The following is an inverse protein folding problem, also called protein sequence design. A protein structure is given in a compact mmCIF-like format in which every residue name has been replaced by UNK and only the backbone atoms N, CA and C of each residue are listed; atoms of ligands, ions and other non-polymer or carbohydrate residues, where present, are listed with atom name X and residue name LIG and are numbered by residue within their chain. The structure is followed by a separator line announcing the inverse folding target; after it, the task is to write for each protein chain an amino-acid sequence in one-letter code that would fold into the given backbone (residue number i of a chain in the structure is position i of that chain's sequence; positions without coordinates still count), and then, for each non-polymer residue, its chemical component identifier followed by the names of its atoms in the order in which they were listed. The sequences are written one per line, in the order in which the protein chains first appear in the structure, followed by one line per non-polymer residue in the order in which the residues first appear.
data_IF_679663556726
#
_entry.id   IF_679663556726
#
_cell.length_a   1.000
_cell.length_b   1.000
_cell.length_c   1.000
_cell.angle_alpha   90.00
_cell.angle_beta   90.00
_cell.angle_gamma   90.00
#
_symmetry.space_group_name_H-M   'P 1'
#
loop_
_entity.id
_entity.type
_entity.pdbx_description
1 polymer ?
#
# COMPACT_ATOMS: atom_id res chain seq x y z
N UNK A 1 22.85 10.86 -6.24
CA UNK A 1 22.77 9.71 -6.93
C UNK A 1 21.41 9.27 -6.94
N UNK A 2 20.54 8.81 -8.22
CA UNK A 2 19.53 8.49 -8.18
C UNK A 2 19.13 7.13 -7.78
N UNK A 3 18.44 7.04 -6.60
CA UNK A 3 17.89 6.13 -5.56
C UNK A 3 18.02 4.56 -6.83
N UNK A 4 16.73 5.14 -7.83
CA UNK A 4 16.60 3.78 -8.58
C UNK A 4 17.92 3.31 -9.58
N UNK A 5 18.78 3.73 -9.75
CA UNK A 5 19.76 3.29 -9.71
C UNK A 5 21.00 2.31 -8.71
N UNK A 6 21.05 3.17 -7.97
CA UNK A 6 21.55 2.66 -6.52
C UNK A 6 20.68 1.33 -6.14
N UNK A 7 19.53 1.30 -6.23
CA UNK A 7 18.84 0.03 -5.47
C UNK A 7 17.97 -0.63 -6.84
N UNK A 8 18.51 -0.86 -7.47
CA UNK A 8 17.68 -1.62 -8.90
C UNK A 8 18.00 -2.87 -8.36
N UNK A 9 18.53 -3.39 -7.85
CA UNK A 9 18.72 -4.76 -8.12
C UNK A 9 17.40 -5.27 -6.74
N UNK A 10 16.79 -4.22 -6.08
CA UNK A 10 16.09 -4.17 -5.34
C UNK A 10 14.46 -4.52 -5.80
N UNK A 11 14.31 -3.63 -7.10
CA UNK A 11 12.89 -3.35 -7.86
C UNK A 11 13.29 -4.81 -8.81
N UNK A 12 14.24 -5.82 -9.26
CA UNK A 12 13.81 -7.09 -9.73
C UNK A 12 12.88 -7.86 -8.95
N UNK A 13 11.56 -8.47 -10.40
CA UNK A 13 11.03 -9.47 -9.66
C UNK A 13 11.20 -10.70 -10.46
N UNK A 14 11.54 -11.86 -9.57
CA UNK A 14 12.15 -12.86 -10.09
C UNK A 14 11.04 -14.00 -10.19
N UNK A 15 9.91 -13.51 -9.98
CA UNK A 15 8.88 -14.73 -10.55
C UNK A 15 7.45 -13.58 -10.99
N UNK A 16 6.85 -13.68 -12.42
CA UNK A 16 5.67 -12.87 -12.45
C UNK A 16 4.77 -13.22 -10.97
N UNK A 17 3.94 -12.39 -11.40
CA UNK A 17 3.03 -12.77 -10.02
C UNK A 17 1.63 -13.63 -10.14
N UNK A 18 0.91 -14.37 -10.51
CA UNK A 18 0.07 -15.45 -10.92
C UNK A 18 -0.92 -14.89 -9.87
N UNK A 19 -2.24 -14.81 -9.95
CA UNK A 19 -3.45 -14.90 -8.90
C UNK A 19 -3.91 -16.21 -9.63
N UNK A 20 -3.69 -17.13 -8.98
CA UNK A 20 -4.27 -18.51 -8.67
C UNK A 20 -4.62 -18.55 -7.24
N UNK A 21 -5.75 -19.02 -6.98
CA UNK A 21 -6.40 -18.95 -5.87
C UNK A 21 -6.39 -18.21 -4.37
N UNK A 22 -6.91 -17.38 -4.95
CA UNK A 22 -7.69 -16.35 -3.58
C UNK A 22 -8.25 -16.97 -2.42
N UNK A 23 -7.28 -16.76 -1.75
CA UNK A 23 -7.47 -16.95 0.14
C UNK A 23 -8.68 -16.13 0.73
N UNK A 24 -8.86 -17.08 1.76
CA UNK A 24 -10.15 -15.80 2.07
C UNK A 24 -9.62 -14.87 2.74
N UNK A 25 -8.43 -14.79 2.80
CA UNK A 25 -7.84 -13.21 3.45
C UNK A 25 -8.02 -12.47 1.92
N UNK A 26 -7.76 -12.68 1.16
CA UNK A 26 -8.33 -11.53 -0.06
C UNK A 26 -9.24 -11.28 -0.60
N UNK A 27 -10.00 -11.20 0.75
CA UNK A 27 -11.94 -10.99 0.46
C UNK A 27 -11.48 -9.88 1.49
N UNK A 28 -10.68 -9.84 2.69
CA UNK A 28 -10.40 -8.55 3.40
C UNK A 28 -10.38 -7.21 2.96
N UNK A 29 -11.61 -6.17 3.19
CA UNK A 29 -11.79 -5.08 3.28
C UNK A 29 -10.82 -4.06 4.45
N UNK A 30 -10.52 -3.59 3.71
CA UNK A 30 -10.27 -2.03 4.76
C UNK A 30 -11.05 -1.30 5.15
N UNK A 31 -11.23 -1.15 6.56
CA UNK A 31 -12.81 0.34 7.14
C UNK A 31 -12.65 1.35 6.13
N UNK A 32 -13.81 2.00 5.58
CA UNK A 32 -13.53 3.09 4.61
C UNK A 32 -12.79 4.22 6.14
N UNK A 33 -13.34 4.30 7.33
CA UNK A 33 -12.60 4.94 8.21
C UNK A 33 -11.38 4.40 8.52
N UNK A 34 -10.60 4.27 8.82
CA UNK A 34 -9.01 3.86 8.42
C UNK A 34 -8.80 4.39 7.07
N UNK A 35 -9.54 4.12 6.20
CA UNK A 35 -8.59 5.71 4.83
C UNK A 35 -9.05 6.61 4.95
N UNK A 36 -10.03 6.96 5.62
CA UNK A 36 -9.99 8.60 5.63
C UNK A 36 -9.16 9.00 6.53
N UNK A 37 -8.87 8.12 7.97
CA UNK A 37 -7.83 8.60 9.03
C UNK A 37 -5.88 8.24 8.52
N UNK A 38 -6.04 7.14 7.55
CA UNK A 38 -4.53 7.62 6.36
C UNK A 38 -4.97 8.56 5.75
N UNK A 39 -5.67 9.46 4.70
CA UNK A 39 -5.79 10.35 4.47
C UNK A 39 -5.23 11.64 5.03
N UNK A 40 -6.11 11.90 6.41
CA UNK A 40 -5.69 13.03 7.54
C UNK A 40 -4.09 12.96 7.93
N UNK A 41 -4.07 11.83 8.47
CA UNK A 41 -2.44 11.42 9.06
C UNK A 41 -1.23 12.11 7.40
N UNK A 42 -1.66 11.27 6.21
CA UNK A 42 -0.62 11.70 5.57
C UNK A 42 -0.57 12.87 4.62
N UNK A 43 -1.93 13.78 5.05
CA UNK A 43 -2.19 14.62 3.88
C UNK A 43 -2.81 14.65 2.49
N UNK A 44 -2.60 13.29 2.26
CA UNK A 44 -3.44 12.63 1.12
C UNK A 44 -4.65 12.28 0.52
N UNK A 45 -5.14 12.78 -0.42
CA UNK A 45 -6.57 13.03 -0.62
C UNK A 45 -6.87 11.65 -2.35
N UNK A 46 -6.65 10.63 -1.95
CA UNK A 46 -6.67 9.61 -2.75
C UNK A 46 -7.90 9.82 -3.61
N UNK A 47 -7.47 9.69 -4.97
CA UNK A 47 -8.18 9.41 -6.57
C UNK A 47 -8.11 8.21 -7.01
N UNK A 48 -7.52 7.17 -6.69
CA UNK A 48 -7.03 5.87 -6.74
C UNK A 48 -7.04 5.03 -5.57
N UNK A 49 -7.51 3.93 -6.04
CA UNK A 49 -7.63 2.75 -5.35
C UNK A 49 -6.84 1.28 -6.36
N UNK A 50 -5.84 0.80 -5.70
CA UNK A 50 -5.24 0.44 -7.33
C UNK A 50 -5.26 -1.02 -6.91
N UNK A 51 -5.59 -1.31 -6.02
CA UNK A 51 -6.13 -2.91 -5.35
C UNK A 51 -7.45 -3.20 -5.05
N UNK A 52 -8.44 -3.15 -5.86
CA UNK A 52 -9.80 -3.01 -5.04
C UNK A 52 -11.00 -3.78 -6.36
N UNK A 53 -12.57 -3.85 -5.72
CA UNK A 53 -13.40 -3.76 -6.81
C UNK A 53 -14.69 -2.86 -6.28
N UNK A 54 -15.44 -3.02 -7.01
CA UNK A 54 -16.82 -2.28 -7.02
C UNK A 54 -17.45 -2.23 -5.61
N UNK A 55 -16.97 -3.44 -4.84
CA UNK A 55 -17.76 -3.17 -3.74
C UNK A 55 -16.98 -3.13 -2.45
N UNK A 56 -15.30 -3.27 -2.56
CA UNK A 56 -14.49 -2.96 -1.56
C UNK A 56 -13.39 -1.54 -2.01
N UNK A 57 -14.19 -1.35 -3.06
CA UNK A 57 -13.00 0.30 -3.26
C UNK A 57 -13.16 1.74 -2.77
N UNK A 58 -12.53 2.26 -2.12
CA UNK A 58 -12.44 3.68 -0.83
C UNK A 58 -12.01 4.79 -2.00
N UNK A 59 -12.24 4.64 -3.10
CA UNK A 59 -12.30 5.24 -4.30
C UNK A 59 -13.08 5.63 -5.19
N UNK A 60 -13.35 6.75 -5.44
CA UNK A 60 -14.35 6.56 -7.17
C UNK A 60 -13.75 5.99 -8.50
N UNK A 61 -12.58 5.76 -8.42
CA UNK A 61 -11.40 5.48 -8.99
C UNK A 61 -10.59 4.09 -8.69
N UNK A 62 -10.75 2.69 -9.51
CA UNK A 62 -10.59 1.66 -8.81
C UNK A 62 -9.64 1.00 -9.92
N UNK A 63 -8.40 -0.03 -9.37
CA UNK A 63 -8.59 -1.03 -10.54
C UNK A 63 -8.53 -2.49 -9.68
N UNK A 64 -9.25 -3.37 -10.60
CA UNK A 64 -9.98 -4.83 -10.50
C UNK A 64 -8.59 -5.95 -10.89
N UNK A 65 -8.72 -6.66 -9.91
CA UNK A 65 -8.19 -7.86 -10.41
C UNK A 65 -7.83 -8.19 -12.31
N UNK A 66 -9.02 -8.56 -12.48
CA UNK A 66 -8.87 -8.60 -14.12
C UNK A 66 -8.39 -7.50 -15.09
N UNK A 67 -7.99 -5.87 -14.50
CA UNK A 67 -7.38 -5.37 -15.32
C UNK A 67 -5.77 -5.40 -14.78
N UNK A 68 -5.71 -5.89 -14.01
CA UNK A 68 -4.42 -6.60 -13.14
C UNK A 68 -3.26 -5.02 -13.03
N UNK A 69 -3.40 -4.30 -11.50
CA UNK A 69 -2.51 -3.06 -10.94
C UNK A 69 -1.14 -2.95 -11.64
N UNK A 70 -0.60 -4.35 -11.85
CA UNK A 70 0.71 -4.71 -11.81
C UNK A 70 1.33 -4.15 -13.62
N UNK A 71 -0.23 -4.16 -14.14
CA UNK A 71 0.46 -3.17 -15.71
C UNK A 71 -0.38 -2.48 -16.56
N UNK A 72 -1.39 -2.40 -15.29
CA UNK A 72 -1.84 -0.77 -15.66
C UNK A 72 -1.27 0.28 -15.17
N UNK A 73 -1.26 1.26 -15.90
CA UNK A 73 -0.72 2.98 -15.91
C UNK A 73 -1.21 3.57 -14.64
N UNK A 74 -0.67 4.49 -14.03
CA UNK A 74 -1.40 4.90 -13.28
C UNK A 74 -1.10 6.35 -13.30
N UNK A 75 -0.60 7.29 -14.39
CA UNK A 75 -0.36 8.29 -15.02
C UNK A 75 -1.00 9.15 -14.74
N UNK A 76 -2.26 9.20 -14.70
CA UNK A 76 -3.07 9.90 -14.68
C UNK A 76 -3.54 10.42 -13.23
N UNK A 77 -3.33 9.76 -12.28
CA UNK A 77 -3.81 9.63 -10.91
C UNK A 77 -2.23 10.62 -10.13
N UNK A 78 -3.18 10.82 -9.04
CA UNK A 78 -1.88 12.06 -8.26
C UNK A 78 -1.74 11.09 -7.13
N UNK A 79 -2.92 10.51 -6.53
CA UNK A 79 -3.01 10.40 -5.13
C UNK A 79 -3.37 9.41 -5.19
N UNK A 80 -2.85 7.81 -4.67
CA UNK A 80 -3.30 6.65 -4.67
C UNK A 80 -3.27 5.17 -3.73
N UNK A 81 -4.07 4.94 -3.09
CA UNK A 81 -4.66 4.16 -2.04
C UNK A 81 -4.44 2.56 -2.81
N UNK A 82 -3.30 1.90 -1.52
CA UNK A 82 -3.38 0.37 -2.07
C UNK A 82 -3.75 -0.22 -0.75
N UNK A 83 -4.21 -1.65 -0.78
CA UNK A 83 -3.89 -2.64 0.29
C UNK A 83 -3.72 -3.05 -1.06
N UNK A 84 -2.51 -4.14 -1.32
CA UNK A 84 -2.18 -5.52 -1.79
C UNK A 84 -2.33 -6.82 -1.30
N UNK A 85 -2.58 -7.61 -1.79
CA UNK A 85 -2.84 -9.27 -1.77
C UNK A 85 -1.71 -9.34 -0.73
N UNK A 86 -1.53 -9.84 0.58
CA UNK A 86 -0.50 -9.87 1.70
C UNK A 86 0.46 -10.75 0.96
N UNK A 87 -0.12 -12.35 0.65
CA UNK A 87 0.46 -13.50 0.13
C UNK A 87 1.94 -12.90 -0.50
N UNK A 88 1.56 -12.02 -1.83
CA UNK A 88 3.38 -11.68 -2.11
C UNK A 88 2.94 -10.12 -2.51
N UNK A 89 3.55 -9.08 -1.66
CA UNK A 89 3.24 -7.71 -1.81
C UNK A 89 4.40 -7.44 -2.74
N UNK A 90 5.56 -7.83 -3.06
CA UNK A 90 6.64 -7.72 -3.32
C UNK A 90 6.44 -6.67 -4.55
N UNK A 91 5.57 -7.44 -5.31
CA UNK A 91 5.51 -6.68 -7.03
C UNK A 91 4.54 -5.54 -6.76
N UNK A 92 3.84 -5.39 -5.81
CA UNK A 92 2.76 -4.49 -5.83
C UNK A 92 3.50 -3.42 -5.06
N UNK A 93 4.54 -3.16 -4.56
CA UNK A 93 5.47 -2.28 -3.89
C UNK A 93 6.56 -1.63 -4.99
N UNK A 94 7.11 -2.65 -5.41
CA UNK A 94 7.60 -2.14 -6.64
C UNK A 94 6.97 -1.53 -7.86
N UNK A 95 5.53 -1.83 -8.21
CA UNK A 95 5.21 -1.10 -8.80
C UNK A 95 4.56 0.46 -8.47
N UNK A 96 4.51 0.56 -6.83
CA UNK A 96 4.20 1.73 -6.63
C UNK A 96 5.54 2.85 -6.41
N UNK A 97 6.87 2.06 -6.26
CA UNK A 97 8.20 2.68 -6.32
C UNK A 97 8.29 3.51 -8.00
N UNK A 98 7.72 2.28 -8.95
CA UNK A 98 8.37 2.90 -10.00
C UNK A 98 7.16 3.69 -10.51
N UNK A 99 5.93 4.07 -10.41
CA UNK A 99 4.70 4.72 -10.65
C UNK A 99 5.16 6.40 -9.79
N UNK A 100 5.65 6.27 -8.71
CA UNK A 100 5.75 6.89 -7.75
C UNK A 100 7.08 8.03 -8.61
N UNK A 101 8.14 7.27 -9.05
CA UNK A 101 9.35 8.05 -9.51
C UNK A 101 9.39 8.17 -10.83
N UNK A 102 8.37 7.57 -11.89
CA UNK A 102 8.10 8.08 -13.45
C UNK A 102 6.85 8.77 -13.93
N UNK A 103 5.72 8.57 -12.62
CA UNK A 103 4.74 8.96 -12.99
C UNK A 103 4.11 10.06 -12.04
N UNK A 104 5.18 10.30 -10.94
CA UNK A 104 5.03 11.34 -10.07
C UNK A 104 3.86 11.14 -9.06
N UNK A 105 3.17 9.79 -9.23
CA UNK A 105 2.51 9.40 -7.96
C UNK A 105 3.03 9.98 -6.29
N UNK A 106 2.28 10.02 -5.69
CA UNK A 106 2.13 9.91 -4.56
C UNK A 106 1.00 8.76 -3.68
N UNK A 107 1.93 7.46 -2.96
CA UNK A 107 1.34 6.67 -2.61
C UNK A 107 1.23 6.00 -1.41
N UNK A 108 0.10 5.74 -1.03
CA UNK A 108 0.40 5.23 0.08
C UNK A 108 -0.78 3.81 0.09
N UNK A 109 0.37 2.87 0.87
CA UNK A 109 0.53 1.43 1.20
C UNK A 109 -0.10 0.93 2.42
N UNK A 110 -1.03 0.12 2.74
CA UNK A 110 -1.35 -0.87 3.81
C UNK A 110 -0.62 -2.08 3.59
N UNK A 111 0.13 -2.35 4.61
CA UNK A 111 0.72 -3.96 4.63
C UNK A 111 1.24 -4.44 6.26
N UNK A 112 1.36 -5.70 5.91
CA UNK A 112 1.69 -6.18 7.46
C UNK A 112 3.31 -5.92 7.41
N UNK A 113 3.41 -6.56 8.86
CA UNK A 113 5.00 -5.73 8.98
C UNK A 113 5.97 -6.82 9.42
N UNK A 114 7.04 -7.14 8.44
CA UNK A 114 7.60 -8.01 8.17
C UNK A 114 8.94 -7.59 8.26
N UNK A 115 9.66 -7.23 8.99
CA UNK A 115 11.05 -6.60 8.69
C UNK A 115 12.63 -7.55 8.49
N UNK A 116 11.83 -8.83 8.23
CA UNK A 116 12.78 -9.99 7.59
C UNK A 116 12.73 -10.22 6.00
N UNK A 117 11.92 -9.24 5.46
CA UNK A 117 11.76 -9.38 4.16
C UNK A 117 12.03 -8.88 3.32
N UNK A 118 12.31 -8.77 1.71
CA UNK A 118 12.58 -8.02 0.80
C UNK A 118 12.30 -7.14 0.62
N UNK A 119 10.71 -7.55 0.55
CA UNK A 119 9.82 -5.87 0.27
C UNK A 119 10.02 -4.96 1.33
N UNK A 120 10.02 -5.39 2.41
CA UNK A 120 10.26 -4.54 3.64
C UNK A 120 11.41 -3.79 3.41
N UNK A 121 12.46 -3.98 3.33
CA UNK A 121 13.79 -3.62 2.66
C UNK A 121 13.48 -2.65 1.43
N UNK A 122 12.83 -2.62 -0.03
CA UNK A 122 12.20 -1.68 -0.59
C UNK A 122 11.39 -0.81 0.19
N UNK A 123 10.35 -1.30 1.17
CA UNK A 123 9.67 -0.10 1.67
C UNK A 123 10.87 1.10 2.35
N UNK A 124 11.80 0.40 2.84
CA UNK A 124 12.60 1.13 3.81
C UNK A 124 14.04 1.63 2.87
N UNK A 125 14.32 1.64 1.62
CA UNK A 125 14.83 2.07 1.08
C UNK A 125 14.04 3.82 -0.13
N UNK A 126 13.11 3.43 -0.47
CA UNK A 126 12.17 4.15 -1.25
C UNK A 126 10.95 4.95 -0.70
N UNK A 127 10.22 4.80 0.45
CA UNK A 127 9.64 5.17 1.29
C UNK A 127 9.73 6.20 2.09
N UNK A 128 8.95 7.54 2.13
CA UNK A 128 9.42 8.60 2.47
C UNK A 128 8.90 8.56 4.07
N UNK A 129 8.13 7.81 4.35
CA UNK A 129 7.54 7.61 6.09
C UNK A 129 6.92 5.94 5.88
N UNK A 130 7.57 5.86 7.26
CA UNK A 130 6.54 4.27 7.62
C UNK A 130 5.79 4.46 9.07
N UNK A 131 4.79 4.38 9.02
CA UNK A 131 3.48 4.28 10.59
C UNK A 131 3.26 2.73 10.87
N UNK A 132 4.11 2.24 11.71
CA UNK A 132 4.08 1.06 12.80
C UNK A 132 2.41 1.54 13.10
N UNK A 133 1.21 0.81 13.14
CA UNK A 133 0.22 0.78 13.91
C UNK A 133 0.51 0.00 15.22
N UNK A 134 0.48 0.38 16.47
CA UNK A 134 0.76 0.20 17.70
C UNK A 134 -1.00 -0.22 18.59
N UNK A 135 -0.83 -0.44 19.46
CA UNK A 135 -1.89 -0.94 20.53
C UNK A 135 -3.16 -1.53 19.55
N UNK A 136 -3.20 -2.39 18.89
CA UNK A 136 -4.10 -3.60 18.52
C UNK A 136 -3.74 -3.58 17.00
N UNK A 137 -4.81 -4.17 16.46
CA UNK A 137 -4.57 -4.56 14.55
C UNK A 137 -5.91 -3.72 14.04
N UNK A 138 -5.42 -3.38 12.66
CA UNK A 138 -6.84 -3.31 11.78
C UNK A 138 -8.13 -4.40 12.21
N UNK A 139 -9.24 -4.05 12.30
CA UNK A 139 -10.51 -5.24 11.96
C UNK A 139 -10.86 -4.91 10.90
N UNK A 140 -10.45 -5.54 9.91
CA UNK A 140 -10.80 -5.79 8.69
C UNK A 140 -12.30 -6.43 8.25
N UNK A 141 -13.03 -6.33 7.04
CA UNK A 141 -14.44 -6.35 7.04
C UNK A 141 -14.42 -7.60 6.21
N UNK A 142 -14.89 -8.18 5.54
CA UNK A 142 -15.21 -9.22 4.68
C UNK A 142 -16.21 -8.10 3.84
N UNK A 143 -15.23 -7.78 2.20
CA UNK A 143 -16.31 -7.27 1.44
C UNK A 143 -17.66 -7.87 1.24
N UNK A 144 -17.84 -8.98 1.29
CA UNK A 144 -18.91 -9.89 0.83
C UNK A 144 -20.30 -9.98 1.50
N UNK A 145 -19.94 -9.82 3.10
CA UNK A 145 -21.01 -9.63 4.41
C UNK A 145 -20.87 -8.48 5.44
N UNK A 146 -19.88 -8.05 4.86
CA UNK A 146 -19.63 -6.27 5.80
C UNK A 146 -19.05 -6.52 6.92
N UNK A 147 -19.23 -7.91 7.64
CA UNK A 147 -18.85 -8.15 9.01
C UNK A 147 -17.41 -7.82 8.88
N UNK A 148 -17.15 -7.64 10.92
CA UNK A 148 -15.59 -7.98 11.21
C UNK A 148 -15.26 -8.94 10.94
N UNK A 149 -13.79 -9.44 10.38
CA UNK A 149 -12.89 -10.44 10.26
C UNK A 149 -12.72 -11.13 11.47
N UNK A 150 -12.58 -12.07 11.75
CA UNK A 150 -11.68 -12.62 13.33
C UNK A 150 -10.65 -12.93 12.15
N UNK A 151 -9.62 -13.39 13.18
CA UNK A 151 -8.21 -13.89 12.70
C UNK A 151 -6.95 -13.07 12.01
N UNK A 152 -7.06 -11.56 12.32
CA UNK A 152 -5.90 -11.15 12.24
C UNK A 152 -4.71 -11.18 12.91
N UNK A 153 -4.12 -11.93 12.73
CA UNK A 153 -3.12 -11.69 13.92
C UNK A 153 -1.64 -10.99 13.42
N UNK A 154 -1.55 -10.46 12.21
CA UNK A 154 -0.62 -9.90 12.17
C UNK A 154 -0.31 -7.85 12.52
N UNK A 155 0.54 -7.73 12.80
CA UNK A 155 0.54 -6.01 12.99
C UNK A 155 0.71 -5.45 11.18
N UNK A 156 0.44 -4.53 11.29
CA UNK A 156 -0.01 -3.73 10.47
C UNK A 156 1.18 -2.10 10.00
N UNK A 157 1.36 -1.81 9.19
CA UNK A 157 1.53 -0.24 8.61
C UNK A 157 1.52 -0.04 7.53
N UNK A 158 1.76 1.10 7.52
CA UNK A 158 1.17 2.06 6.39
C UNK A 158 2.84 3.20 6.15
N UNK A 159 2.81 2.26 4.60
CA UNK A 159 4.31 2.78 3.67
C UNK A 159 3.48 4.22 2.94
N UNK A 160 4.84 5.19 2.84
CA UNK A 160 4.09 5.94 2.10
C UNK A 160 5.37 6.68 1.23
N UNK A 161 4.63 6.98 -0.22
CA UNK A 161 6.19 7.27 -0.95
C UNK A 161 6.04 8.67 -1.83
N UNK A 162 6.70 9.20 -1.92
CA UNK A 162 6.29 10.62 -2.26
C UNK A 162 7.58 10.75 -3.63
N UNK A 163 7.32 11.78 -4.34
CA UNK A 163 8.13 11.73 -5.53
C UNK A 163 9.63 12.62 -5.33
N UNK A 164 10.78 12.47 -6.04
CA UNK A 164 11.87 13.29 -5.59
C UNK A 164 11.97 14.29 -5.25
N UNK A 165 10.77 15.05 -6.01
CA UNK A 165 10.91 16.68 -6.29
C UNK A 165 9.79 17.20 -4.97
N UNK A 166 8.93 16.24 -4.31
CA UNK A 166 8.06 16.85 -3.66
C UNK A 166 8.39 17.31 -2.34
N UNK A 167 8.05 17.93 -1.38
CA UNK A 167 8.37 18.90 -0.25
C UNK A 167 8.29 17.57 0.89
N UNK A 168 7.74 16.71 0.63
CA UNK A 168 7.86 15.31 1.71
C UNK A 168 8.40 14.59 1.57
N UNK A 169 9.30 15.17 0.59
CA UNK A 169 10.20 13.45 0.05
C UNK A 169 11.33 13.50 1.13
N UNK A 170 11.57 12.35 1.55
CA UNK A 170 12.97 12.54 2.24
C UNK A 170 13.47 11.06 1.91
N UNK A 171 15.28 11.37 1.59
CA UNK A 171 16.46 10.79 1.33
C UNK A 171 16.19 9.39 2.47
N UNK A 172 15.88 9.74 3.69
CA UNK A 172 15.43 8.68 4.40
C UNK A 172 14.61 8.28 5.11
N UNK A 173 13.98 7.08 4.92
CA UNK A 173 12.68 7.26 5.38
C UNK A 173 12.39 7.67 7.15
N UNK A 174 11.43 8.09 7.49
CA UNK A 174 11.07 8.91 8.72
C UNK A 174 9.71 7.56 9.01
N UNK A 175 10.03 7.24 10.29
CA UNK A 175 9.27 6.08 10.66
C UNK A 175 8.56 6.63 12.13
N UNK A 176 7.30 6.68 12.18
CA UNK A 176 6.11 6.98 12.97
C UNK A 176 5.30 5.88 13.37
N UNK A 177 5.12 6.21 15.01
CA UNK A 177 4.13 5.20 15.63
C UNK A 177 2.26 5.76 16.16
N UNK A 178 1.34 5.20 15.38
CA UNK A 178 0.53 5.37 15.32
C UNK A 178 -0.58 4.52 16.13
N UNK A 179 -1.44 4.72 16.90
CA UNK A 179 -2.36 4.07 17.89
C UNK A 179 -3.42 3.76 16.75
N UNK A 180 -4.05 2.77 16.95
CA UNK A 180 -5.13 1.78 16.53
C UNK A 180 -6.10 2.78 16.64
N UNK A 181 -6.12 3.45 17.68
CA UNK A 181 -7.62 3.84 17.81
C UNK A 181 -7.61 5.62 17.44
N UNK A 182 -6.35 5.79 16.55
CA UNK A 182 -6.51 6.84 15.95
C UNK A 182 -6.58 6.59 14.34
N UNK A 183 -6.93 5.51 14.20
CA UNK A 183 -7.10 4.92 12.50
C UNK A 183 -8.26 4.25 12.80
N UNK A 184 -9.23 3.85 13.51
CA UNK A 184 -10.76 2.91 13.80
C UNK A 184 -11.73 3.93 14.67
#
# INVERSE_FOLDING_TARGET
MDKLIEYQHLLTVNKPFIIDNLKEKDYWATPKEVVENIQRLTGLNFNLDACANKQNTKCEEFITEEQNTLITDWGKYKQVFMNPPYCNPLPFIIKAVNECYRNHNQVAILLNIDTSTRWFKVCEVFASQIYFITSGRISFLDYRTKEKVKGNNKPQMIAVFYPPYSKKYNNKVQTYFIDINNLQ
#
